data_IF_055889191103
#
_entry.id   IF_055889191103
#
_cell.length_a   1.000
_cell.length_b   1.000
_cell.length_c   1.000
_cell.angle_alpha   90.00
_cell.angle_beta   90.00
_cell.angle_gamma   90.00
#
_symmetry.space_group_name_H-M   'P 1'
#
loop_
_entity.id
_entity.type
_entity.pdbx_description
1 polymer ?
#
# COMPACT_ATOMS: atom_id res chain seq x y z
N UNK A 1 27.21 -3.32 43.29
CA UNK A 1 27.53 -4.05 42.30
C UNK A 1 26.07 -4.42 41.83
N UNK A 2 25.06 -3.88 41.46
CA UNK A 2 23.98 -4.86 40.96
C UNK A 2 23.86 -5.47 39.79
N UNK A 3 23.27 -7.16 39.72
CA UNK A 3 23.31 -7.61 38.69
C UNK A 3 22.29 -7.32 37.89
N UNK A 4 22.20 -6.30 36.91
CA UNK A 4 21.53 -6.16 35.11
C UNK A 4 20.68 -7.36 35.49
N UNK A 5 18.95 -7.28 35.63
CA UNK A 5 17.87 -8.68 35.21
C UNK A 5 18.09 -8.82 33.96
N UNK A 6 18.81 -10.06 33.55
CA UNK A 6 18.51 -10.33 32.10
C UNK A 6 16.96 -10.32 31.68
N UNK A 7 16.46 -9.87 30.56
CA UNK A 7 15.40 -9.72 30.17
C UNK A 7 14.87 -10.91 29.77
N UNK A 8 13.48 -11.78 30.28
CA UNK A 8 13.37 -12.92 29.53
C UNK A 8 13.53 -13.49 28.53
N UNK A 9 14.10 -14.68 27.82
CA UNK A 9 14.15 -14.96 26.35
C UNK A 9 13.00 -15.49 25.39
N UNK A 10 12.04 -14.89 26.04
CA UNK A 10 10.72 -15.33 25.52
C UNK A 10 9.20 -14.47 25.58
N UNK A 11 9.87 -13.05 25.19
CA UNK A 11 9.01 -12.19 25.10
C UNK A 11 8.47 -12.70 23.36
N UNK A 12 7.29 -13.38 23.52
CA UNK A 12 6.63 -14.04 22.42
C UNK A 12 6.10 -12.74 21.62
N UNK A 13 6.83 -12.51 20.51
CA UNK A 13 6.41 -11.27 19.23
C UNK A 13 5.30 -11.31 18.85
N UNK A 14 4.43 -10.19 19.08
CA UNK A 14 2.89 -10.14 18.83
C UNK A 14 3.24 -10.20 17.46
N UNK A 15 2.14 -10.30 16.58
CA UNK A 15 2.27 -10.08 15.78
C UNK A 15 1.97 -9.40 14.65
N UNK A 16 2.30 -8.61 13.96
CA UNK A 16 2.54 -7.02 13.33
C UNK A 16 1.48 -6.52 13.28
N UNK A 17 -0.18 -7.40 13.03
CA UNK A 17 -1.71 -7.03 13.02
C UNK A 17 -1.95 -6.71 14.63
N UNK A 18 -1.67 -7.60 15.75
CA UNK A 18 -1.63 -7.24 17.03
C UNK A 18 -1.12 -5.83 17.19
N UNK A 19 0.08 -5.48 16.77
CA UNK A 19 0.57 -4.23 17.27
C UNK A 19 -0.02 -3.05 16.48
N UNK A 20 -0.26 -2.97 15.41
CA UNK A 20 -0.77 -2.08 14.67
C UNK A 20 -2.01 -2.21 15.16
N UNK A 21 -3.07 -3.04 15.61
CA UNK A 21 -4.68 -2.51 16.04
C UNK A 21 -3.99 -2.10 17.33
N UNK A 22 -2.88 -2.32 18.62
CA UNK A 22 -3.45 -1.76 19.46
C UNK A 22 -2.59 -0.38 19.26
N UNK A 23 -1.42 0.19 18.51
CA UNK A 23 -1.46 1.47 17.93
C UNK A 23 -2.65 2.20 17.68
N UNK A 24 -3.37 1.46 16.98
CA UNK A 24 -5.06 2.32 16.50
C UNK A 24 -5.28 2.44 17.20
N UNK A 25 -5.86 1.69 18.56
CA UNK A 25 -6.51 1.46 19.77
C UNK A 25 -6.16 2.50 20.57
N UNK A 26 -4.62 2.58 20.85
CA UNK A 26 -3.91 3.72 21.70
C UNK A 26 -4.25 5.17 21.09
N UNK A 27 -3.98 5.49 20.02
CA UNK A 27 -3.97 6.47 19.07
C UNK A 27 -5.86 7.22 18.97
N UNK A 28 -6.44 6.23 18.78
CA UNK A 28 -7.96 6.69 18.61
C UNK A 28 -8.16 7.30 20.36
N UNK A 29 -7.59 6.40 21.02
CA UNK A 29 -8.09 7.09 22.72
C UNK A 29 -7.82 8.47 22.95
N UNK A 30 -6.55 8.90 22.35
CA UNK A 30 -6.36 10.13 22.54
C UNK A 30 -6.46 10.70 20.62
N UNK A 31 -7.83 10.95 20.35
CA UNK A 31 -8.19 11.67 19.32
C UNK A 31 -7.11 11.80 18.04
N UNK A 32 -6.09 10.77 18.11
CA UNK A 32 -4.65 10.72 17.26
C UNK A 32 -5.14 9.93 16.20
N UNK A 33 -5.95 9.24 16.18
CA UNK A 33 -6.35 7.97 15.18
C UNK A 33 -6.71 8.16 13.61
N UNK A 34 -5.52 7.44 13.19
CA UNK A 34 -5.49 7.65 11.63
C UNK A 34 -7.12 7.16 10.85
N UNK A 35 -7.32 8.36 9.94
CA UNK A 35 -8.87 8.29 9.33
C UNK A 35 -8.08 8.26 7.85
N UNK A 36 -8.63 7.19 6.83
CA UNK A 36 -8.41 7.06 5.39
C UNK A 36 -8.46 8.48 5.13
N UNK A 37 -8.04 9.10 4.02
CA UNK A 37 -8.10 9.96 3.08
C UNK A 37 -8.84 9.79 1.81
N UNK A 38 -9.76 10.99 2.44
CA UNK A 38 -10.78 10.50 0.93
C UNK A 38 -10.39 10.38 -0.42
N UNK A 39 -9.30 10.94 -0.77
CA UNK A 39 -8.49 10.72 -1.58
C UNK A 39 -8.42 9.69 -2.23
N UNK A 40 -8.10 8.63 -1.60
CA UNK A 40 -8.10 6.93 -1.86
C UNK A 40 -9.08 6.71 -2.71
N UNK A 41 -10.60 6.64 -2.24
CA UNK A 41 -11.75 6.55 -2.26
C UNK A 41 -11.91 7.33 -3.63
N UNK A 42 -11.97 8.20 -3.59
CA UNK A 42 -12.48 9.50 -4.78
C UNK A 42 -11.53 9.12 -5.89
N UNK A 43 -9.91 8.78 -6.06
CA UNK A 43 -9.41 7.95 -7.32
C UNK A 43 -9.60 6.26 -7.55
N UNK A 44 -10.59 5.98 -7.14
CA UNK A 44 -10.87 4.26 -7.16
C UNK A 44 -11.71 4.24 -7.67
N UNK A 45 -12.04 3.26 -8.85
CA UNK A 45 -13.58 2.64 -9.56
C UNK A 45 -14.20 2.13 -8.49
N UNK A 46 -13.60 1.41 -7.48
CA UNK A 46 -14.30 0.58 -6.63
C UNK A 46 -14.15 1.41 -5.08
N UNK A 47 -14.85 1.24 -3.93
CA UNK A 47 -14.92 1.97 -3.01
C UNK A 47 -14.09 1.08 -2.01
N UNK A 48 -13.35 0.99 -1.18
CA UNK A 48 -12.69 0.30 -0.59
C UNK A 48 -13.70 -0.21 0.67
N UNK A 49 -13.40 -1.90 0.75
CA UNK A 49 -14.06 -2.40 1.96
C UNK A 49 -13.60 -2.37 3.30
N UNK A 50 -14.31 -2.35 4.26
CA UNK A 50 -13.82 -2.02 5.69
C UNK A 50 -12.97 -2.91 5.89
N UNK A 51 -12.65 -4.08 5.45
CA UNK A 51 -11.15 -5.05 6.12
C UNK A 51 -10.14 -4.71 4.96
N UNK A 52 -10.40 -3.52 3.83
CA UNK A 52 -9.21 -3.46 2.93
C UNK A 52 -8.72 -1.81 3.66
N UNK A 53 -9.64 -0.85 4.21
CA UNK A 53 -9.38 0.35 4.79
C UNK A 53 -8.79 0.02 5.94
N UNK A 54 -9.34 -1.10 7.19
CA UNK A 54 -8.58 -1.50 8.01
C UNK A 54 -6.90 -2.17 7.37
N UNK A 55 -6.56 -2.92 6.62
CA UNK A 55 -5.25 -3.01 6.23
C UNK A 55 -4.57 -1.85 5.49
N UNK A 56 -4.89 -1.11 5.28
CA UNK A 56 -4.45 0.21 4.93
C UNK A 56 -4.05 1.30 6.50
N UNK A 57 -4.79 1.01 7.46
CA UNK A 57 -4.86 1.65 8.38
C UNK A 57 -3.48 1.01 9.43
N UNK A 58 -3.84 -0.65 9.22
CA UNK A 58 -2.56 -1.10 9.63
C UNK A 58 -0.98 -1.01 9.17
N UNK A 59 -1.68 -0.43 7.95
CA UNK A 59 -0.16 -0.73 7.15
C UNK A 59 0.51 0.91 7.40
N UNK A 60 -0.27 1.91 7.65
CA UNK A 60 -0.05 3.04 7.90
C UNK A 60 0.59 3.22 9.58
N UNK A 61 -0.12 2.41 10.63
CA UNK A 61 0.53 2.49 11.78
C UNK A 61 1.78 1.74 12.09
N UNK A 62 2.22 0.39 11.21
CA UNK A 62 3.09 0.35 10.86
C UNK A 62 4.38 0.96 10.53
N UNK A 63 3.99 1.87 9.34
CA UNK A 63 5.01 2.48 8.60
C UNK A 63 5.59 4.06 9.89
N UNK A 64 4.32 4.15 10.45
CA UNK A 64 4.56 5.34 11.42
C UNK A 64 5.06 5.51 12.85
N UNK A 65 4.69 4.30 13.64
CA UNK A 65 4.58 3.77 15.00
C UNK A 65 5.59 2.09 15.29
N UNK A 66 5.94 1.42 14.36
CA UNK A 66 6.35 0.33 14.75
C UNK A 66 7.24 0.32 14.57
N UNK A 67 7.65 0.62 13.19
CA UNK A 67 9.11 0.32 12.42
C UNK A 67 9.48 1.25 10.99
N UNK A 68 10.48 2.58 11.21
CA UNK A 68 10.67 3.18 10.12
C UNK A 68 11.57 3.03 8.86
N UNK A 69 12.05 1.35 8.72
CA UNK A 69 12.38 0.88 7.65
C UNK A 69 13.07 -0.54 7.73
N UNK A 70 13.34 -0.72 6.19
CA UNK A 70 12.26 -0.93 5.22
C UNK A 70 11.55 -2.40 5.50
N UNK A 71 10.56 -2.64 5.69
CA UNK A 71 9.48 -2.91 5.83
C UNK A 71 9.34 -4.50 5.06
N UNK A 72 9.36 -5.49 5.40
CA UNK A 72 8.51 -7.00 4.51
C UNK A 72 7.07 -6.82 5.37
N UNK A 73 5.79 -6.51 4.68
CA UNK A 73 5.03 -6.79 5.12
C UNK A 73 3.86 -7.74 3.97
N UNK A 74 3.25 -9.09 4.83
CA UNK A 74 2.27 -9.74 4.25
C UNK A 74 1.09 -9.25 4.21
N UNK A 75 -0.10 -8.67 3.28
CA UNK A 75 -1.02 -9.37 3.50
C UNK A 75 -1.56 -10.52 3.24
N UNK A 76 -2.24 -10.92 3.71
CA UNK A 76 -2.99 -12.65 3.97
C UNK A 76 -4.52 -12.29 3.44
N UNK A 77 -4.69 -11.97 2.41
CA UNK A 77 -6.52 -12.21 2.07
C UNK A 77 -6.86 -13.16 1.36
N UNK A 78 -7.76 -13.69 1.02
CA UNK A 78 -8.61 -14.42 0.32
C UNK A 78 -8.65 -14.09 -1.38
N UNK A 79 -9.02 -14.83 -1.88
CA UNK A 79 -9.25 -15.13 -3.42
C UNK A 79 -10.44 -14.71 -3.63
N UNK A 80 -10.56 -13.84 -4.35
CA UNK A 80 -11.86 -12.78 -4.67
C UNK A 80 -11.86 -11.67 -3.55
N UNK A 81 -11.02 -11.64 -2.49
CA UNK A 81 -10.93 -10.27 -1.81
C UNK A 81 -10.76 -8.91 -1.70
N UNK A 82 -10.40 -9.17 -3.29
CA UNK A 82 -10.08 -7.88 -3.76
C UNK A 82 -8.64 -7.40 -3.53
N UNK A 83 -8.06 -8.25 -3.70
CA UNK A 83 -6.49 -7.90 -3.38
C UNK A 83 -5.70 -6.77 -4.07
N UNK A 84 -5.97 -6.34 -5.20
CA UNK A 84 -5.98 -5.69 -6.14
C UNK A 84 -6.53 -4.60 -6.20
N UNK A 85 -7.35 -4.20 -5.34
CA UNK A 85 -8.06 -3.35 -5.00
C UNK A 85 -7.31 -2.35 -3.97
N UNK A 86 -7.44 -3.11 -2.83
CA UNK A 86 -6.36 -3.05 -1.83
C UNK A 86 -4.74 -2.37 -2.43
N UNK A 87 -3.79 -3.24 -2.99
CA UNK A 87 -2.99 -2.83 -4.31
C UNK A 87 -2.99 -1.28 -4.79
N UNK A 88 -4.10 -0.87 -5.39
CA UNK A 88 -4.40 0.07 -5.89
C UNK A 88 -4.36 1.74 -5.35
N UNK A 89 -5.29 1.27 -3.77
CA UNK A 89 -5.23 2.06 -2.60
C UNK A 89 -4.10 2.37 -1.94
N UNK A 90 -3.00 1.48 -2.19
CA UNK A 90 -1.96 1.41 -1.20
C UNK A 90 -0.48 2.48 -2.48
N UNK A 91 -0.78 2.13 -3.82
CA UNK A 91 -0.25 3.26 -4.37
C UNK A 91 -0.65 4.52 -3.98
N UNK A 92 -2.30 4.60 -4.30
CA UNK A 92 -2.42 6.27 -3.89
C UNK A 92 -1.72 6.60 -2.33
N UNK A 93 -1.70 5.36 -1.59
CA UNK A 93 -1.62 5.97 -0.19
C UNK A 93 0.38 6.28 -0.12
N UNK A 94 0.66 5.55 -0.60
CA UNK A 94 2.15 5.97 -0.92
C UNK A 94 2.84 6.85 -2.16
N UNK A 95 2.39 7.49 -2.84
CA UNK A 95 2.15 8.13 -3.73
C UNK A 95 2.16 9.51 -2.73
N UNK A 96 0.81 9.60 -2.14
CA UNK A 96 0.98 11.33 -1.44
C UNK A 96 1.75 11.41 0.16
N UNK A 97 1.27 10.42 1.03
CA UNK A 97 1.79 10.06 2.36
C UNK A 97 3.50 9.94 2.11
N UNK A 98 4.06 9.24 1.47
CA UNK A 98 5.54 8.79 1.62
C UNK A 98 6.32 9.09 0.54
N UNK A 99 4.98 9.98 -0.47
CA UNK A 99 6.61 10.19 -1.69
C UNK A 99 6.86 9.29 -2.55
N UNK A 100 5.95 8.21 -3.11
CA UNK A 100 6.93 7.20 -3.92
C UNK A 100 6.48 7.55 -5.05
N UNK A 101 7.22 7.29 -6.32
CA UNK A 101 6.94 7.52 -7.55
C UNK A 101 7.05 6.24 -8.26
N UNK A 102 7.88 5.44 -7.63
CA UNK A 102 8.42 4.34 -8.89
C UNK A 102 7.62 2.97 -7.71
N UNK A 103 7.13 1.90 -8.34
CA UNK A 103 6.54 1.29 -7.96
C UNK A 103 6.75 -0.44 -8.94
N UNK A 104 7.23 -1.69 -8.38
CA UNK A 104 7.94 -2.44 -8.56
C UNK A 104 6.86 -3.73 -8.67
N UNK A 105 6.16 -4.05 -9.66
CA UNK A 105 5.24 -5.34 -9.49
C UNK A 105 6.18 -6.45 -10.38
N UNK A 106 6.05 -7.59 -9.17
CA UNK A 106 6.63 -9.66 -9.32
C UNK A 106 5.63 -10.22 -9.11
N UNK A 107 5.37 -10.63 -10.27
CA UNK A 107 4.46 -11.63 -10.68
C UNK A 107 5.12 -13.21 -10.98
N UNK A 108 4.33 -14.24 -11.16
CA UNK A 108 4.91 -15.39 -10.74
C UNK A 108 4.55 -16.27 -12.56
N UNK A 109 3.65 -15.63 -12.36
CA UNK A 109 3.33 -15.99 -14.22
C UNK A 109 2.75 -14.95 -15.59
N UNK A 110 3.10 -15.28 -16.52
CA UNK A 110 2.71 -13.99 -17.49
C UNK A 110 1.04 -13.79 -17.28
N UNK A 111 0.56 -14.76 -17.45
CA UNK A 111 -1.31 -14.38 -17.18
C UNK A 111 -1.68 -13.60 -16.31
N UNK A 112 -0.80 -13.55 -15.31
CA UNK A 112 -0.79 -12.87 -14.11
C UNK A 112 -0.18 -11.39 -14.46
N UNK A 113 0.65 -11.00 -14.71
CA UNK A 113 1.22 -9.97 -15.48
C UNK A 113 0.71 -9.43 -15.99
N UNK A 114 -0.38 -9.88 -17.40
CA UNK A 114 -1.02 -9.36 -18.19
C UNK A 114 -2.88 -8.66 -17.00
N UNK A 115 -3.11 -9.48 -16.49
CA UNK A 115 -3.98 -9.10 -15.35
C UNK A 115 -3.34 -7.45 -14.56
N UNK A 116 -2.61 -7.90 -14.22
CA UNK A 116 -2.03 -7.03 -13.12
C UNK A 116 -1.94 -5.85 -14.14
N UNK A 117 -1.24 -5.79 -15.31
CA UNK A 117 -1.30 -4.52 -16.52
C UNK A 117 -2.45 -3.72 -16.90
N UNK A 118 -3.77 -4.96 -16.94
CA UNK A 118 -5.08 -4.20 -17.07
C UNK A 118 -5.78 -3.43 -15.80
N UNK A 119 -5.56 -4.28 -14.47
CA UNK A 119 -6.24 -3.28 -13.56
C UNK A 119 -5.30 -2.18 -13.15
N UNK A 120 -3.87 -2.43 -13.32
CA UNK A 120 -3.23 -0.92 -12.65
C UNK A 120 -2.19 0.12 -13.63
N UNK A 121 -2.40 -0.14 -15.07
CA UNK A 121 -2.11 0.68 -15.86
C UNK A 121 -2.62 0.84 -17.42
N UNK A 122 -3.66 -0.13 -17.57
CA UNK A 122 -4.40 0.11 -19.16
C UNK A 122 -5.56 0.59 -18.84
N UNK A 123 -5.46 1.85 -19.00
CA UNK A 123 -6.50 2.83 -18.43
C UNK A 123 -7.41 2.68 -19.98
N UNK A 124 -7.18 2.06 -21.34
CA UNK A 124 -8.58 1.44 -21.97
C UNK A 124 -9.63 0.41 -21.62
N UNK A 125 -8.62 -0.43 -20.31
CA UNK A 125 -9.07 -1.95 -20.11
C UNK A 125 -10.43 -1.57 -18.77
N UNK A 126 -11.53 -1.95 -18.83
CA UNK A 126 -12.59 -2.49 -18.17
C UNK A 126 -12.10 -2.88 -17.19
N UNK A 127 -11.38 -3.46 -16.97
CA UNK A 127 -11.04 -3.44 -15.26
C UNK A 127 -9.57 -2.94 -14.57
N UNK A 128 -9.76 -1.39 -15.45
CA UNK A 128 -8.69 -0.49 -14.54
C UNK A 128 -9.49 0.20 -13.32
N UNK A 129 -8.67 0.25 -12.51
CA UNK A 129 -8.80 0.46 -11.20
C UNK A 129 -9.24 1.51 -10.45
N UNK A 130 -8.16 2.63 -11.27
CA UNK A 130 -8.54 3.81 -11.07
C UNK A 130 -9.40 4.74 -11.78
N UNK A 131 -9.75 6.14 -11.03
CA UNK A 131 -10.75 7.17 -11.90
C UNK A 131 -9.82 7.71 -13.35
N UNK A 132 -11.04 7.68 -14.49
CA UNK A 132 -9.94 8.46 -15.77
C UNK A 132 -9.07 9.80 -15.03
N UNK A 133 -9.55 10.58 -14.22
CA UNK A 133 -8.70 11.38 -13.43
C UNK A 133 -8.42 11.29 -12.34
N UNK A 134 -7.09 11.13 -12.02
CA UNK A 134 -6.99 10.98 -10.75
C UNK A 134 -6.17 12.31 -10.19
N UNK A 135 -6.84 12.94 -9.03
CA UNK A 135 -6.77 14.11 -8.65
C UNK A 135 -6.69 13.85 -7.19
N UNK A 136 -5.19 14.54 -6.33
CA UNK A 136 -4.73 14.48 -5.20
C UNK A 136 -4.60 15.72 -4.96
N UNK A 137 -5.26 16.64 -3.79
CA UNK A 137 -4.24 18.04 -3.84
C UNK A 137 -4.69 18.89 -4.85
N UNK A 138 -5.78 19.19 -5.80
CA UNK A 138 -5.42 19.97 -7.14
C UNK A 138 -4.45 19.18 -7.93
N UNK A 139 -3.90 18.82 -8.11
CA UNK A 139 -2.96 18.22 -8.67
C UNK A 139 -3.11 16.88 -9.99
N UNK A 140 -3.47 17.06 -10.92
CA UNK A 140 -3.53 15.97 -11.76
C UNK A 140 -2.32 14.51 -11.65
N UNK A 141 -2.64 13.18 -11.60
CA UNK A 141 -1.57 12.63 -11.46
C UNK A 141 -1.60 11.79 -12.69
N UNK A 142 -0.32 10.93 -12.83
CA UNK A 142 -0.23 10.27 -14.26
C UNK A 142 0.13 8.89 -13.94
N UNK A 143 -0.64 7.91 -14.36
CA UNK A 143 0.26 6.64 -14.18
C UNK A 143 0.24 5.97 -15.48
N UNK A 144 2.03 5.60 -15.51
CA UNK A 144 2.76 5.10 -16.38
C UNK A 144 3.55 3.93 -16.07
N UNK A 145 3.27 3.08 -16.98
CA UNK A 145 3.99 1.72 -17.32
C UNK A 145 5.75 1.90 -18.09
N UNK A 146 7.00 1.36 -17.58
CA UNK A 146 8.28 1.71 -17.60
C UNK A 146 8.76 0.69 -17.54
N UNK A 147 9.73 0.18 -18.27
CA UNK A 147 10.77 -1.11 -18.59
C UNK A 147 12.11 -0.69 -17.37
N UNK A 148 12.34 0.79 -17.30
CA UNK A 148 13.21 0.89 -16.34
C UNK A 148 12.54 2.50 -15.39
N UNK A 149 13.08 3.04 -14.38
CA UNK A 149 12.40 3.70 -13.75
C UNK A 149 13.23 4.69 -14.02
N UNK A 150 12.71 6.56 -14.73
CA UNK A 150 13.61 7.37 -14.23
C UNK A 150 14.78 7.79 -13.80
N UNK A 151 15.76 8.54 -13.90
CA UNK A 151 16.52 8.79 -13.00
C UNK A 151 16.06 10.20 -12.65
N UNK A 152 15.32 11.08 -13.14
CA UNK A 152 14.56 12.42 -12.59
C UNK A 152 13.11 11.82 -12.57
N UNK A 153 12.30 11.92 -11.60
CA UNK A 153 10.85 11.77 -11.38
C UNK A 153 10.36 13.19 -11.69
N UNK A 154 9.06 12.81 -12.19
CA UNK A 154 8.20 13.78 -12.49
C UNK A 154 7.14 14.05 -10.81
N UNK A 155 7.08 14.83 -10.25
CA UNK A 155 5.98 15.07 -9.31
C UNK A 155 4.62 14.36 -9.21
N UNK A 156 4.18 14.34 -10.44
CA UNK A 156 2.86 14.14 -10.43
C UNK A 156 2.69 12.70 -11.30
N UNK A 157 3.87 12.05 -11.74
CA UNK A 157 3.72 10.77 -12.11
C UNK A 157 3.72 9.42 -11.35
N UNK A 158 2.94 8.45 -11.50
CA UNK A 158 3.30 7.02 -10.44
C UNK A 158 4.02 6.56 -11.92
N UNK A 159 5.61 5.83 -11.32
CA UNK A 159 5.51 4.79 -12.31
C UNK A 159 5.38 3.39 -12.23
N UNK A 160 4.78 2.84 -13.18
CA UNK A 160 5.10 1.05 -12.84
C UNK A 160 5.74 0.34 -13.29
N UNK A 161 6.47 -0.14 -12.92
CA UNK A 161 7.16 -1.54 -13.53
C UNK A 161 6.89 -3.15 -13.83
N UNK A 162 6.32 -3.59 -14.24
CA UNK A 162 5.59 -5.04 -14.39
C UNK A 162 7.18 -5.94 -14.38
N UNK A 163 6.83 -7.06 -13.94
CA UNK A 163 7.75 -8.21 -14.25
C UNK A 163 7.31 -9.71 -13.77
N UNK A 164 7.63 -10.61 -14.82
CA UNK A 164 7.42 -12.00 -14.05
C UNK A 164 8.45 -13.12 -13.98
N UNK A 165 8.42 -14.01 -13.40
CA UNK A 165 9.75 -14.98 -12.39
C UNK A 165 9.92 -15.57 -13.49
N UNK A 166 8.93 -15.82 -14.73
CA UNK A 166 8.69 -17.02 -15.42
C UNK A 166 9.50 -16.01 -16.72
N UNK A 167 10.82 -16.98 -16.91
CA UNK A 167 11.47 -16.39 -18.38
C UNK A 167 10.43 -16.89 -19.78
#
# INVERSE_FOLDING_TARGET
>A
MAKAKKAPANARQFPLVDQAEQAEKDLFSQHQGYIIPEYINANLIHTLRTYQDKAIRNYHYTQTQIKPNPQHVLFNMATGSGKTDLMAGLILYLYQEHGYRNFLFTVNTNSVLMKTKDNLVNENSEKYLFQDKIEIDGKHIFIKQVERFPRIQQDNTICIKLSSVQK
#
